data_IF_698891482113
#
_entry.id   IF_698891482113
#
_cell.length_a   1.000
_cell.length_b   1.000
_cell.length_c   1.000
_cell.angle_alpha   90.00
_cell.angle_beta   90.00
_cell.angle_gamma   90.00
#
_symmetry.space_group_name_H-M   'P 1'
#
loop_
_entity.id
_entity.type
_entity.pdbx_description
1 polymer ?
#
# COMPACT_ATOMS: atom_id res chain seq x y z
N UNK A 1 21.55 7.10 0.20
CA UNK A 1 20.97 6.11 -1.02
C UNK A 1 20.19 5.72 -1.26
N UNK A 2 19.35 6.00 -2.15
CA UNK A 2 17.84 5.53 -2.34
C UNK A 2 17.38 4.05 -2.43
N UNK A 3 16.12 3.58 -2.10
CA UNK A 3 15.61 2.58 -2.12
C UNK A 3 16.17 1.73 -3.16
N UNK A 4 16.47 1.04 -4.11
CA UNK A 4 16.36 0.37 -5.65
C UNK A 4 15.25 -0.65 -5.00
N UNK A 5 13.96 -0.16 -6.23
CA UNK A 5 12.62 -1.10 -6.49
C UNK A 5 13.31 -2.13 -7.78
N UNK A 6 13.15 -3.39 -6.85
CA UNK A 6 12.91 -4.55 -7.93
C UNK A 6 11.50 -5.26 -8.42
N UNK A 7 11.59 -5.76 -9.40
CA UNK A 7 10.61 -6.23 -10.50
C UNK A 7 10.46 -7.39 -10.73
N UNK A 8 9.86 -8.42 -10.41
CA UNK A 8 9.52 -9.63 -11.20
C UNK A 8 8.70 -9.76 -12.38
N UNK A 9 9.15 -10.36 -13.31
CA UNK A 9 8.95 -10.10 -14.47
C UNK A 9 8.20 -11.35 -15.06
N UNK A 10 6.78 -11.50 -15.36
CA UNK A 10 5.90 -12.71 -15.40
C UNK A 10 5.73 -12.56 -17.33
N UNK A 11 6.51 -13.13 -17.94
CA UNK A 11 6.18 -13.09 -19.49
C UNK A 11 5.05 -14.44 -20.08
N UNK A 12 3.87 -13.90 -20.46
CA UNK A 12 2.96 -14.20 -20.97
C UNK A 12 2.56 -15.09 -22.51
N UNK A 13 4.30 -14.73 -22.83
CA UNK A 13 4.37 -15.65 -24.09
C UNK A 13 5.01 -17.27 -23.88
N UNK A 14 3.85 -17.70 -24.03
CA UNK A 14 3.70 -19.33 -24.54
C UNK A 14 2.19 -20.05 -24.89
N UNK A 15 1.51 -20.03 -25.44
CA UNK A 15 0.76 -21.20 -25.68
C UNK A 15 0.93 -21.71 -27.14
N UNK A 16 1.80 -22.41 -27.28
CA UNK A 16 1.46 -23.79 -28.30
C UNK A 16 0.92 -24.76 -27.97
N UNK A 17 -0.08 -24.95 -28.37
CA UNK A 17 -1.28 -25.91 -27.51
C UNK A 17 -1.04 -27.64 -27.28
N UNK A 18 0.23 -27.82 -27.20
CA UNK A 18 0.12 -29.19 -27.15
C UNK A 18 1.58 -29.36 -26.26
N UNK A 19 1.56 -30.22 -25.31
CA UNK A 19 2.79 -30.93 -24.33
C UNK A 19 2.98 -29.91 -23.19
N UNK A 20 3.27 -30.24 -21.99
CA UNK A 20 4.04 -30.24 -21.10
C UNK A 20 4.32 -29.04 -20.29
N UNK A 21 4.18 -28.56 -19.19
CA UNK A 21 4.37 -27.62 -18.26
C UNK A 21 5.33 -26.35 -19.05
N UNK A 22 4.66 -25.46 -18.73
CA UNK A 22 5.34 -23.95 -19.01
C UNK A 22 5.61 -23.51 -17.80
N UNK A 23 7.26 -24.20 -18.28
CA UNK A 23 8.38 -23.44 -16.92
C UNK A 23 8.70 -21.94 -17.27
N UNK A 24 7.92 -21.20 -16.82
CA UNK A 24 8.34 -19.53 -17.00
C UNK A 24 9.88 -19.22 -15.79
N UNK A 25 10.27 -18.87 -16.30
CA UNK A 25 11.28 -18.36 -15.10
C UNK A 25 11.28 -17.30 -14.21
N UNK A 26 11.08 -17.09 -13.32
CA UNK A 26 11.00 -16.17 -12.23
C UNK A 26 11.98 -15.48 -12.41
N UNK A 27 12.35 -13.93 -12.97
CA UNK A 27 13.09 -12.99 -12.96
C UNK A 27 13.32 -11.72 -12.02
N UNK A 28 14.46 -11.24 -11.50
CA UNK A 28 14.33 -9.90 -10.91
C UNK A 28 15.21 -9.60 -11.89
N UNK A 29 14.32 -8.13 -11.75
CA UNK A 29 15.25 -6.58 -12.94
C UNK A 29 15.26 -5.67 -11.92
N UNK A 30 16.09 -4.43 -11.66
CA UNK A 30 16.22 -2.98 -11.38
C UNK A 30 15.46 -2.83 -12.37
N UNK A 31 13.91 -1.60 -11.46
CA UNK A 31 13.27 -0.51 -12.28
C UNK A 31 13.82 0.25 -12.49
N UNK A 32 14.62 0.95 -13.61
CA UNK A 32 14.82 2.13 -13.91
C UNK A 32 14.11 3.05 -13.73
N UNK A 33 13.56 3.87 -12.97
CA UNK A 33 12.56 5.04 -12.62
C UNK A 33 13.25 6.21 -12.41
N UNK A 34 12.51 7.20 -12.73
CA UNK A 34 13.01 8.95 -12.70
C UNK A 34 11.87 9.70 -11.35
N UNK A 35 12.32 10.50 -11.22
CA UNK A 35 11.67 11.44 -9.85
C UNK A 35 12.00 10.84 -8.64
N UNK A 36 11.33 11.43 -7.46
CA UNK A 36 11.60 11.69 -6.47
C UNK A 36 11.51 10.22 -5.80
N UNK A 37 12.79 9.31 -5.88
CA UNK A 37 11.94 7.90 -4.79
C UNK A 37 11.89 8.44 -3.73
N UNK A 38 10.93 7.22 -3.21
CA UNK A 38 11.11 7.16 -1.57
C UNK A 38 11.91 6.78 -1.15
N UNK A 39 12.72 7.30 -0.34
CA UNK A 39 14.09 7.05 1.05
C UNK A 39 13.36 5.61 1.77
N UNK A 40 14.56 4.86 2.02
CA UNK A 40 14.34 3.48 2.22
C UNK A 40 13.66 3.42 3.64
N UNK A 41 12.46 2.72 3.69
CA UNK A 41 11.84 2.46 4.70
C UNK A 41 11.01 0.77 5.21
N UNK A 42 10.52 0.97 6.12
CA UNK A 42 9.91 -0.59 6.53
C UNK A 42 8.43 -0.08 7.22
N UNK A 43 8.22 -1.00 7.12
CA UNK A 43 6.28 -0.91 7.35
C UNK A 43 5.58 0.32 6.84
N UNK A 44 5.66 0.03 5.34
CA UNK A 44 4.98 0.85 4.71
C UNK A 44 3.79 -0.36 3.69
N UNK A 45 3.21 0.42 3.02
CA UNK A 45 2.25 -0.15 2.20
C UNK A 45 2.72 0.29 1.06
N UNK A 46 1.82 -0.76 -0.23
CA UNK A 46 2.05 -0.44 -1.69
C UNK A 46 0.71 -1.28 -2.54
N UNK A 47 0.04 0.09 -3.06
CA UNK A 47 -1.35 -0.68 -2.86
C UNK A 47 -1.11 0.36 -4.60
N UNK A 48 -1.83 -0.50 -5.53
CA UNK A 48 -1.90 0.02 -7.07
C UNK A 48 -3.64 -0.01 -7.18
N UNK A 49 -3.39 1.24 -7.84
CA UNK A 49 -4.82 1.95 -8.49
C UNK A 49 -4.71 2.18 -9.63
N UNK A 50 -5.28 1.35 -10.52
CA UNK A 50 -5.20 2.15 -12.16
C UNK A 50 -3.99 1.42 -11.95
N UNK A 51 -2.71 2.46 -12.90
CA UNK A 51 -1.73 2.45 -13.30
C UNK A 51 -0.84 3.11 -12.30
N UNK A 52 -1.06 3.57 -11.38
CA UNK A 52 -0.35 4.45 -10.03
C UNK A 52 -0.46 3.59 -9.24
N UNK A 53 0.99 2.85 -8.54
CA UNK A 53 1.31 2.41 -7.12
C UNK A 53 1.76 3.62 -6.46
N UNK A 54 0.61 3.84 -5.34
CA UNK A 54 0.86 4.13 -4.17
C UNK A 54 1.50 3.59 -2.78
N UNK A 55 3.19 4.60 -2.16
CA UNK A 55 3.54 3.91 -1.15
C UNK A 55 3.08 4.78 -0.15
N UNK A 56 2.69 4.35 1.07
CA UNK A 56 2.27 5.23 2.35
C UNK A 56 2.51 4.90 3.34
N UNK A 57 3.51 5.52 4.02
CA UNK A 57 3.87 5.94 5.30
C UNK A 57 5.03 4.59 5.08
N UNK A 58 5.61 4.58 7.01
CA UNK A 58 6.45 3.62 7.12
C UNK A 58 7.63 4.21 7.89
N UNK A 59 8.24 3.29 8.57
CA UNK A 59 9.63 4.18 9.07
C UNK A 59 11.08 4.36 8.81
N UNK A 60 11.91 4.97 9.02
CA UNK A 60 13.72 4.68 8.46
C UNK A 60 13.60 3.53 9.87
N UNK A 61 15.18 3.54 9.29
CA UNK A 61 15.87 2.49 10.33
C UNK A 61 15.94 3.61 11.77
N UNK A 62 16.10 4.31 12.16
CA UNK A 62 15.97 5.21 13.02
C UNK A 62 14.58 5.49 13.84
N UNK A 63 13.69 4.67 13.18
CA UNK A 63 12.09 5.08 13.80
C UNK A 63 11.51 6.19 13.40
N UNK A 64 12.54 7.08 12.27
CA UNK A 64 11.60 8.30 12.31
C UNK A 64 10.57 8.14 10.87
N UNK A 65 8.86 8.23 11.65
CA UNK A 65 7.59 7.91 10.80
C UNK A 65 7.86 8.92 10.10
N UNK A 66 7.01 8.72 8.97
CA UNK A 66 6.98 9.52 7.52
C UNK A 66 5.38 9.75 6.62
N UNK A 67 4.78 10.42 7.06
CA UNK A 67 3.29 10.58 6.51
C UNK A 67 3.51 10.96 4.96
N UNK A 68 4.89 10.88 4.47
CA UNK A 68 4.90 11.73 2.72
C UNK A 68 4.36 10.66 1.93
N UNK A 69 3.09 10.62 0.81
CA UNK A 69 2.74 9.42 0.15
C UNK A 69 3.21 9.37 -1.49
N UNK A 70 4.53 8.69 -1.77
CA UNK A 70 4.89 8.22 -3.36
C UNK A 70 3.93 7.69 -4.22
N UNK A 71 4.01 8.10 -5.35
CA UNK A 71 3.48 7.41 -6.54
C UNK A 71 4.12 7.31 -7.68
N UNK A 72 4.36 6.08 -8.02
CA UNK A 72 5.06 5.74 -8.79
C UNK A 72 4.09 5.54 -10.60
N UNK A 73 3.93 6.18 -11.49
CA UNK A 73 3.42 5.87 -12.15
C UNK A 73 4.46 4.76 -13.26
N UNK A 74 3.12 3.74 -13.78
CA UNK A 74 3.77 2.41 -14.03
C UNK A 74 3.44 2.53 -15.19
N UNK A 75 2.80 3.35 -16.04
CA UNK A 75 3.12 3.35 -17.34
C UNK A 75 4.73 4.29 -17.88
N UNK A 76 4.65 5.28 -17.30
CA UNK A 76 6.31 5.95 -17.53
C UNK A 76 7.45 6.10 -16.88
N UNK A 77 7.69 4.79 -15.76
CA UNK A 77 8.10 4.51 -14.20
C UNK A 77 8.61 5.77 -13.82
N UNK A 78 7.77 6.48 -13.65
CA UNK A 78 8.37 8.32 -12.97
C UNK A 78 7.64 8.30 -11.42
N UNK A 79 8.43 8.62 -10.40
CA UNK A 79 7.82 8.85 -9.12
C UNK A 79 7.45 10.19 -8.89
N UNK A 80 7.12 10.57 -8.14
CA UNK A 80 6.56 11.34 -7.33
C UNK A 80 6.26 11.43 -5.80
N UNK A 81 6.88 12.79 -5.33
CA UNK A 81 6.27 12.92 -4.01
C UNK A 81 4.52 13.38 -4.09
N UNK A 82 3.49 12.95 -3.90
CA UNK A 82 2.00 13.43 -3.95
C UNK A 82 1.66 14.17 -2.36
N UNK A 83 1.09 15.19 -2.21
CA UNK A 83 0.15 15.82 -0.83
C UNK A 83 -1.29 15.19 -1.01
N UNK A 84 -1.71 14.89 -0.35
CA UNK A 84 -3.26 14.57 0.13
C UNK A 84 -3.55 15.65 1.20
N UNK A 85 -4.73 16.39 0.76
CA UNK A 85 -5.66 17.52 1.44
C UNK A 85 -6.61 16.29 2.89
N UNK A 86 -7.36 17.74 3.55
CA UNK A 86 -8.07 17.03 4.32
C UNK A 86 -7.26 16.56 5.69
N UNK A 87 -8.23 15.76 6.58
CA UNK A 87 -7.90 15.32 8.28
C UNK A 87 -6.85 14.10 7.63
N UNK A 88 -5.24 13.90 7.98
CA UNK A 88 -4.17 12.81 7.71
C UNK A 88 -4.10 11.84 8.70
N UNK A 89 -4.00 10.57 8.88
CA UNK A 89 -3.27 9.97 9.41
C UNK A 89 -2.15 10.57 10.49
N UNK A 90 -1.87 10.24 11.31
CA UNK A 90 -0.67 10.11 11.76
C UNK A 90 0.44 9.62 11.40
N UNK A 91 1.62 9.85 11.34
CA UNK A 91 2.77 8.65 10.64
C UNK A 91 2.73 7.88 11.82
N UNK A 92 3.09 6.52 10.80
CA UNK A 92 3.01 4.63 11.27
C UNK A 92 3.82 4.02 10.73
N UNK A 93 4.02 2.81 10.41
CA UNK A 93 4.40 1.16 10.33
C UNK A 93 3.53 0.00 10.81
N UNK A 94 3.69 -0.76 10.02
CA UNK A 94 2.87 -2.41 10.26
C UNK A 94 1.60 -1.94 10.20
N UNK A 95 0.65 -1.10 9.51
CA UNK A 95 -0.88 -0.86 8.81
C UNK A 95 -0.79 -1.37 7.53
N UNK A 96 -1.96 -1.70 7.64
CA UNK A 96 -2.45 -3.04 6.34
C UNK A 96 -3.38 -1.31 5.67
N UNK A 97 -3.00 -1.98 4.21
CA UNK A 97 -3.71 -1.01 3.31
C UNK A 97 -4.46 -1.91 2.24
N UNK A 98 -5.74 -1.86 1.88
CA UNK A 98 -6.56 -2.17 0.20
C UNK A 98 -7.23 -1.18 -0.82
N UNK A 99 -6.90 -1.48 -1.90
CA UNK A 99 -7.86 -0.96 -2.74
C UNK A 99 -9.51 -1.21 -2.38
N UNK A 100 -10.29 0.11 -2.40
CA UNK A 100 -11.46 0.38 -2.25
C UNK A 100 -11.82 1.63 -3.32
N UNK A 101 -12.55 0.87 -3.97
CA UNK A 101 -13.38 1.64 -5.06
C UNK A 101 -12.08 2.58 -5.92
N UNK A 102 -11.92 3.89 -6.08
CA UNK A 102 -10.97 4.64 -6.77
C UNK A 102 -9.86 4.78 -5.54
N UNK A 103 -10.06 4.60 -4.32
CA UNK A 103 -9.07 5.22 -3.08
C UNK A 103 -8.51 3.67 -2.23
N UNK A 104 -7.81 4.30 -1.76
CA UNK A 104 -7.06 3.26 -0.39
C UNK A 104 -7.71 3.69 1.11
N UNK A 105 -7.80 2.27 1.69
CA UNK A 105 -8.51 2.02 3.04
C UNK A 105 -6.94 1.28 3.37
N UNK A 106 -6.89 2.48 4.71
CA UNK A 106 -5.46 1.83 5.70
C UNK A 106 -6.26 1.82 6.93
N UNK A 107 -5.39 0.52 7.55
CA UNK A 107 -6.08 0.38 8.78
C UNK A 107 -4.71 -0.04 9.87
N UNK A 108 -5.16 0.39 11.13
CA UNK A 108 -4.00 0.17 12.21
C UNK A 108 -2.81 0.70 11.51
N UNK A 109 -1.55 0.30 12.16
CA UNK A 109 -0.43 0.16 12.62
C UNK A 109 0.43 1.05 14.05
N UNK A 110 1.52 1.12 13.83
CA UNK A 110 2.10 1.93 14.91
C UNK A 110 3.06 3.02 15.01
N UNK A 111 3.36 3.43 16.51
CA UNK A 111 4.17 4.77 15.70
C UNK A 111 5.62 4.26 17.36
N UNK A 112 6.25 4.71 17.03
CA UNK A 112 7.18 5.11 19.15
C UNK A 112 7.10 6.62 19.34
N UNK A 113 6.64 7.10 18.48
CA UNK A 113 6.23 8.35 18.91
C UNK A 113 5.03 8.46 19.84
N UNK A 114 4.88 8.80 21.23
CA UNK A 114 4.17 8.16 22.12
C UNK A 114 3.58 7.52 21.96
N UNK A 115 4.27 6.32 21.72
CA UNK A 115 4.14 4.84 22.19
C UNK A 115 2.68 4.23 21.92
N UNK A 116 2.05 4.71 20.64
CA UNK A 116 0.48 4.57 20.22
C UNK A 116 0.62 3.39 19.06
N UNK A 117 -0.17 2.44 19.55
CA UNK A 117 -0.75 1.19 18.37
C UNK A 117 -2.20 2.04 18.10
N UNK A 118 -2.60 1.98 16.65
CA UNK A 118 -3.57 2.75 15.77
C UNK A 118 -4.60 1.50 15.96
N UNK A 119 -5.65 1.75 16.35
CA UNK A 119 -7.35 1.17 15.95
C UNK A 119 -8.40 1.87 14.94
N UNK A 120 -7.65 2.65 14.48
CA UNK A 120 -8.26 4.07 13.50
C UNK A 120 -8.21 2.95 11.80
N UNK A 121 -9.56 3.73 11.18
CA UNK A 121 -8.98 3.23 9.47
C UNK A 121 -9.58 4.80 8.90
N UNK A 122 -8.94 4.80 7.71
CA UNK A 122 -8.47 5.99 7.28
C UNK A 122 -8.69 5.75 5.47
N UNK A 123 -9.26 6.27 5.12
CA UNK A 123 -9.55 6.35 3.44
C UNK A 123 -8.88 7.57 2.76
N UNK A 124 -7.90 6.97 1.80
CA UNK A 124 -7.45 8.52 0.96
C UNK A 124 -8.42 8.13 -0.09
N UNK A 125 -8.83 8.68 -1.02
CA UNK A 125 -9.27 9.25 -2.15
C UNK A 125 -8.38 9.49 -3.50
N UNK A 126 -8.39 8.18 -4.56
CA UNK A 126 -7.26 8.69 -5.38
C UNK A 126 -8.14 9.23 -6.79
N UNK A 127 -9.27 9.52 -6.74
CA UNK A 127 -10.12 9.42 -8.16
C UNK A 127 -9.40 11.06 -8.76
N UNK A 128 -9.09 11.70 -8.19
CA UNK A 128 -7.99 12.92 -8.58
C UNK A 128 -6.64 12.48 -7.94
N UNK A 129 -6.00 12.20 -9.18
CA UNK A 129 -4.58 11.73 -8.78
C UNK A 129 -3.59 13.07 -8.50
N UNK A 130 -4.14 13.94 -8.80
CA UNK A 130 -3.70 15.48 -8.65
C UNK A 130 -3.90 16.21 -7.20
N UNK A 131 -4.92 15.52 -6.73
CA UNK A 131 -5.25 16.31 -5.53
C UNK A 131 -6.13 15.52 -4.38
N UNK A 132 -5.42 14.46 -3.95
CA UNK A 132 -5.71 13.44 -3.16
C UNK A 132 -6.36 13.98 -1.51
N UNK A 133 -6.68 13.06 -1.38
CA UNK A 133 -8.16 13.38 0.05
C UNK A 133 -8.00 12.34 1.05
N UNK A 134 -7.30 12.89 2.02
CA UNK A 134 -7.67 12.14 3.81
C UNK A 134 -9.79 12.18 4.05
N UNK A 135 -9.98 11.14 4.73
CA UNK A 135 -11.11 10.89 5.45
C UNK A 135 -11.03 9.83 6.46
N UNK A 136 -11.26 9.94 7.23
CA UNK A 136 -12.09 9.15 8.48
C UNK A 136 -12.93 8.89 7.77
N UNK A 137 -13.30 7.49 7.27
CA UNK A 137 -14.89 6.57 7.04
C UNK A 137 -15.86 6.35 8.29
N UNK A 138 -16.77 6.66 7.96
CA UNK A 138 -18.07 6.55 9.04
C UNK A 138 -17.91 4.86 8.88
N UNK A 139 -17.42 4.28 10.63
CA UNK A 139 -17.22 2.67 10.88
C UNK A 139 -18.82 2.60 11.94
N UNK A 140 -19.97 1.58 11.44
CA UNK A 140 -20.69 1.39 12.47
C UNK A 140 -20.33 -0.37 12.86
N UNK A 141 -20.36 -0.52 14.21
CA UNK A 141 -20.14 -1.83 15.19
C UNK A 141 -18.84 -2.01 15.60
N UNK A 142 -18.53 -2.58 16.00
CA UNK A 142 -17.36 -3.07 16.84
C UNK A 142 -15.99 -2.66 16.18
N UNK A 143 -15.03 -1.27 16.71
CA UNK A 143 -14.08 -0.96 15.65
C UNK A 143 -12.90 -2.34 16.13
N UNK A 144 -12.28 -2.32 15.23
CA UNK A 144 -10.82 -3.16 15.18
C UNK A 144 -9.72 -2.84 16.42
N UNK A 145 -9.73 -4.03 17.36
CA UNK A 145 -8.34 -3.33 18.22
C UNK A 145 -7.15 -2.94 17.72
N UNK A 146 -6.72 -2.15 18.79
CA UNK A 146 -5.61 -1.65 18.06
C UNK A 146 -4.48 -2.79 17.53
N UNK A 147 -3.65 -2.42 16.03
CA UNK A 147 -2.83 -3.29 16.20
C UNK A 147 -2.28 -2.97 15.10
N UNK A 148 -0.74 -3.47 14.92
CA UNK A 148 0.28 -3.66 13.82
C UNK A 148 0.33 -4.72 13.31
N UNK A 149 1.31 -4.96 12.32
CA UNK A 149 2.03 -6.30 11.43
C UNK A 149 0.46 -7.12 11.16
N UNK A 150 -0.51 -6.74 11.34
CA UNK A 150 -1.43 -8.14 10.79
C UNK A 150 -1.67 -7.49 8.75
N UNK A 151 -2.64 -8.49 8.56
CA UNK A 151 -2.67 -8.27 6.76
C UNK A 151 -4.21 -8.00 6.99
N UNK A 152 -4.49 -6.96 6.11
CA UNK A 152 -5.93 -6.73 5.50
C UNK A 152 -6.31 -7.21 4.36
N UNK A 153 -7.59 -7.53 3.65
CA UNK A 153 -7.93 -8.01 2.33
C UNK A 153 -8.98 -8.00 1.76
N UNK A 154 -9.55 -6.82 1.11
CA UNK A 154 -10.63 -6.56 0.76
C UNK A 154 -11.11 -8.30 -0.36
N UNK A 155 -12.49 -8.67 0.31
CA UNK A 155 -13.00 -10.12 -0.32
C UNK A 155 -13.87 -9.47 -1.51
N UNK A 156 -13.80 -9.70 -2.87
CA UNK A 156 -14.18 -9.44 -4.15
C UNK A 156 -15.21 -10.72 -4.66
N UNK A 157 -15.32 -11.42 -4.16
CA UNK A 157 -16.49 -12.56 -4.10
C UNK A 157 -17.20 -13.45 -3.27
N UNK A 158 -18.03 -14.10 -3.09
CA UNK A 158 -18.24 -15.44 -2.21
C UNK A 158 -19.24 -14.52 -1.26
N UNK A 159 -19.36 -15.46 0.10
CA UNK A 159 -20.70 -14.70 1.12
C UNK A 159 -20.02 -13.48 1.65
N UNK A 160 -18.87 -13.42 1.66
CA UNK A 160 -17.99 -12.13 2.06
C UNK A 160 -17.70 -10.94 1.62
N UNK A 161 -18.10 -10.99 0.30
CA UNK A 161 -17.98 -9.77 -0.68
C UNK A 161 -18.71 -8.33 -0.93
N UNK A 162 -17.33 -8.03 -0.55
CA UNK A 162 -17.44 -6.38 -0.39
C UNK A 162 -17.17 -6.31 1.24
N UNK A 163 -16.54 -7.57 2.06
CA UNK A 163 -15.93 -6.56 3.12
C UNK A 163 -14.65 -6.71 3.20
N UNK A 164 -13.77 -5.81 4.00
CA UNK A 164 -12.50 -5.96 4.64
C UNK A 164 -12.17 -7.46 5.33
N UNK A 165 -11.74 -8.12 4.84
CA UNK A 165 -11.24 -8.85 6.49
C UNK A 165 -9.54 -8.42 7.12
N UNK A 166 -9.61 -8.35 8.35
CA UNK A 166 -8.48 -8.12 9.22
C UNK A 166 -7.44 -9.55 9.43
N UNK A 167 -6.83 -9.65 9.58
CA UNK A 167 -6.22 -11.38 10.61
C UNK A 167 -4.45 -10.67 10.96
N UNK A 168 -4.77 -11.40 12.24
CA UNK A 168 -3.26 -11.43 12.87
C UNK A 168 -2.74 -10.20 13.02
N UNK A 169 -1.67 -9.69 13.58
CA UNK A 169 -1.20 -8.80 14.49
C UNK A 169 -1.01 -8.75 15.75
N UNK A 170 -0.24 -7.87 16.83
CA UNK A 170 -0.21 -7.54 18.08
C UNK A 170 -0.48 -5.94 18.51
N UNK A 171 -0.39 -5.92 19.94
CA UNK A 171 -0.61 -5.13 20.42
C UNK A 171 -0.18 -4.53 21.62
#
# INVERSE_FOLDING_TARGET
MSGQVFIEDVTDEMLPPDLGEAEGELKWSVLKASGPQPPPRGGHTATLIGRRLYILFGADRNQTYVSAIYCLDTETSTWSEVTASGEAPEPRSGHSAVVWKEGIVLVGGMTFVGEKIFDDCWYLDCSNHQELRWSQPASEGVPCKARNSHTATLIESGALEGRMVVVGGGS
#
